data_IF_587869399061
#
_entry.id   IF_587869399061
#
_cell.length_a   1.000
_cell.length_b   1.000
_cell.length_c   1.000
_cell.angle_alpha   90.00
_cell.angle_beta   90.00
_cell.angle_gamma   90.00
#
_symmetry.space_group_name_H-M   'P 1'
#
loop_
_entity.id
_entity.type
_entity.pdbx_description
1 polymer ?
#
# COMPACT_ATOMS: atom_id res chain seq x y z
N UNK A 1 15.10 3.51 -9.22
CA UNK A 1 14.34 4.07 -8.11
C UNK A 1 15.27 3.73 -6.76
N UNK A 2 16.87 2.83 -7.30
CA UNK A 2 17.87 2.99 -5.92
C UNK A 2 17.98 4.24 -5.08
N UNK A 3 18.17 5.22 -5.87
CA UNK A 3 18.17 6.15 -4.78
C UNK A 3 17.10 7.05 -3.77
N UNK A 4 15.57 6.73 -4.56
CA UNK A 4 14.21 6.58 -3.79
C UNK A 4 14.61 6.11 -2.47
N UNK A 5 14.73 4.65 -2.44
CA UNK A 5 14.04 3.65 -1.67
C UNK A 5 15.64 4.15 -0.56
N UNK A 6 16.64 4.41 -0.93
CA UNK A 6 17.51 4.23 0.01
C UNK A 6 17.16 6.15 0.88
N UNK A 7 16.80 6.59 0.38
CA UNK A 7 16.28 7.66 1.03
C UNK A 7 15.21 7.71 2.32
N UNK A 8 14.71 6.60 2.41
CA UNK A 8 13.77 6.04 3.05
C UNK A 8 14.05 5.65 4.83
N UNK A 9 13.86 5.64 5.60
CA UNK A 9 13.96 4.80 6.50
C UNK A 9 13.46 3.88 7.04
N UNK A 10 14.25 2.72 7.42
CA UNK A 10 13.56 1.15 7.51
C UNK A 10 13.04 1.38 8.75
N UNK A 11 11.97 0.32 8.79
CA UNK A 11 11.10 -0.29 7.85
C UNK A 11 10.62 0.58 6.70
N UNK A 12 11.14 0.01 5.43
CA UNK A 12 11.16 1.25 4.53
C UNK A 12 9.44 1.04 4.18
N UNK A 13 8.61 1.84 3.61
CA UNK A 13 7.11 2.19 3.16
C UNK A 13 7.16 2.38 1.92
N UNK A 14 6.78 1.90 0.75
CA UNK A 14 6.15 2.74 -0.50
C UNK A 14 5.16 2.54 -0.86
N UNK A 15 4.11 3.99 -1.12
CA UNK A 15 2.92 3.63 -1.52
C UNK A 15 3.32 3.76 -3.30
N UNK A 16 2.74 3.07 -3.88
CA UNK A 16 2.40 3.37 -5.64
C UNK A 16 1.15 3.42 -6.24
N UNK A 17 0.73 4.85 -6.54
CA UNK A 17 0.06 4.77 -7.31
C UNK A 17 0.35 5.00 -8.89
N UNK A 18 0.09 3.93 -9.52
CA UNK A 18 0.76 3.70 -10.80
C UNK A 18 -1.05 3.29 -11.85
N UNK A 19 -0.53 2.67 -12.84
CA UNK A 19 -1.61 2.52 -14.06
C UNK A 19 -2.09 1.09 -13.61
N UNK A 20 -2.58 0.60 -13.00
CA UNK A 20 -3.26 -0.76 -12.89
C UNK A 20 -2.64 -1.92 -13.86
N UNK A 21 -2.14 -3.35 -13.59
CA UNK A 21 -1.54 -4.09 -14.59
C UNK A 21 -0.28 -4.13 -14.44
N UNK A 22 0.46 -4.68 -15.49
CA UNK A 22 2.04 -4.29 -15.86
C UNK A 22 2.57 -3.38 -15.52
N UNK A 23 1.98 -1.94 -15.18
CA UNK A 23 2.76 -1.05 -14.87
C UNK A 23 3.28 -1.39 -13.55
N UNK A 24 2.13 -1.74 -12.38
CA UNK A 24 2.50 -2.01 -11.40
C UNK A 24 3.71 -3.38 -10.87
N UNK A 25 3.20 -4.68 -11.88
CA UNK A 25 4.10 -5.02 -11.36
C UNK A 25 5.47 -4.90 -12.04
N UNK A 26 5.84 -4.11 -12.97
CA UNK A 26 7.26 -3.37 -13.23
C UNK A 26 7.77 -2.66 -12.17
N UNK A 27 6.99 -2.27 -11.50
CA UNK A 27 7.16 -0.69 -10.09
C UNK A 27 7.29 -1.74 -9.50
N UNK A 28 6.64 -2.82 -8.90
CA UNK A 28 7.20 -3.93 -7.51
C UNK A 28 8.43 -4.51 -7.92
N UNK A 29 9.23 -4.87 -8.90
CA UNK A 29 10.14 -5.80 -9.42
C UNK A 29 11.08 -4.84 -9.58
N UNK A 30 11.28 -3.56 -9.99
CA UNK A 30 12.18 -2.44 -9.80
C UNK A 30 12.59 -1.73 -8.15
N UNK A 31 11.41 -1.80 -7.65
CA UNK A 31 11.27 -1.39 -6.05
C UNK A 31 12.14 -2.67 -5.41
N UNK A 32 11.98 -4.05 -5.78
CA UNK A 32 12.11 -5.23 -4.70
C UNK A 32 13.39 -5.09 -4.91
N UNK A 33 14.41 -5.02 -6.30
CA UNK A 33 15.88 -4.90 -5.87
C UNK A 33 16.48 -4.36 -5.40
N UNK A 34 15.75 -3.36 -4.47
CA UNK A 34 16.81 -2.52 -3.57
C UNK A 34 16.27 -2.26 -1.88
N UNK A 35 15.16 -2.94 -1.68
CA UNK A 35 14.74 -3.11 -0.65
C UNK A 35 15.09 -4.63 0.02
N UNK A 36 14.92 -4.05 1.17
CA UNK A 36 14.89 -5.51 2.36
C UNK A 36 13.81 -6.16 3.27
N UNK A 37 14.30 -7.58 3.78
CA UNK A 37 12.98 -8.30 4.23
C UNK A 37 12.33 -7.05 5.33
N UNK A 38 10.94 -7.49 5.33
CA UNK A 38 10.36 -6.31 6.49
C UNK A 38 10.09 -5.12 5.80
N UNK A 39 10.82 -4.42 4.87
CA UNK A 39 9.95 -3.51 3.84
C UNK A 39 8.55 -3.79 3.43
N UNK A 40 7.88 -2.57 3.09
CA UNK A 40 6.83 -2.77 2.58
C UNK A 40 6.53 -1.94 1.19
N UNK A 41 5.36 -2.69 0.18
CA UNK A 41 4.75 -1.68 -0.62
C UNK A 41 3.61 -2.06 -0.37
N UNK A 42 3.17 -0.88 -1.13
CA UNK A 42 1.34 -0.50 -0.47
C UNK A 42 1.06 -0.17 -2.01
N UNK A 43 0.10 -0.80 -2.56
CA UNK A 43 -0.59 -0.55 -3.71
C UNK A 43 -2.02 0.19 -3.32
N UNK A 44 -2.09 1.67 -3.73
CA UNK A 44 -2.89 2.42 -3.70
C UNK A 44 -3.86 2.57 -5.17
N UNK A 45 -3.92 1.72 -6.15
CA UNK A 45 -4.80 1.82 -7.02
C UNK A 45 -5.88 0.66 -6.70
N UNK A 46 -6.87 1.08 -8.13
CA UNK A 46 -7.80 0.09 -8.66
C UNK A 46 -7.46 -1.24 -9.38
N UNK A 47 -7.49 -2.27 -8.43
CA UNK A 47 -6.72 -3.44 -8.68
C UNK A 47 -7.69 -4.49 -8.54
N UNK A 48 -7.66 -5.07 -9.08
CA UNK A 48 -8.42 -7.02 -9.20
C UNK A 48 -7.94 -7.35 -8.12
N UNK A 49 -8.63 -7.70 -7.00
CA UNK A 49 -8.07 -8.53 -6.29
C UNK A 49 -7.26 -9.83 -6.04
N UNK A 50 -8.07 -10.60 -7.01
CA UNK A 50 -6.66 -11.72 -7.55
C UNK A 50 -5.21 -11.33 -7.99
N UNK A 51 -4.63 -10.23 -8.50
CA UNK A 51 -3.36 -9.98 -8.89
C UNK A 51 -3.34 -9.30 -7.85
N UNK A 52 -3.97 -8.89 -6.46
CA UNK A 52 -3.44 -8.29 -5.24
C UNK A 52 -2.93 -10.11 -4.30
N UNK A 53 -3.75 -10.57 -4.24
CA UNK A 53 -3.44 -12.03 -3.73
C UNK A 53 -2.30 -12.62 -4.21
N UNK A 54 -2.18 -12.67 -5.83
CA UNK A 54 -0.36 -13.32 -6.64
C UNK A 54 0.40 -12.50 -5.98
N UNK A 55 0.32 -10.90 -5.92
CA UNK A 55 1.57 -10.11 -5.79
C UNK A 55 1.96 -10.10 -3.94
N UNK A 56 0.78 -10.44 -3.21
CA UNK A 56 1.30 -10.53 -1.73
C UNK A 56 2.27 -11.82 -1.46
N UNK A 57 1.54 -13.08 -2.26
CA UNK A 57 2.42 -14.59 -2.49
C UNK A 57 3.97 -13.87 -3.61
N UNK A 58 4.15 -13.10 -4.17
CA UNK A 58 4.92 -13.04 -4.84
C UNK A 58 6.54 -12.11 -3.79
N UNK A 59 5.32 -10.76 -3.26
CA UNK A 59 6.34 -10.40 -2.55
C UNK A 59 6.92 -11.16 -1.31
N UNK A 60 6.01 -11.94 -0.44
CA UNK A 60 6.38 -12.39 0.25
C UNK A 60 7.63 -13.60 0.59
N UNK A 61 7.61 -14.22 -0.85
CA UNK A 61 8.82 -15.08 -1.24
C UNK A 61 10.12 -13.77 -1.81
N UNK A 62 10.39 -12.84 -1.37
CA UNK A 62 11.19 -12.24 -1.36
C UNK A 62 11.13 -11.32 -0.16
N UNK A 63 11.11 -11.97 0.86
CA UNK A 63 10.56 -11.42 2.43
C UNK A 63 9.91 -9.84 2.62
N UNK A 64 8.85 -9.49 1.79
CA UNK A 64 8.55 -7.73 1.63
C UNK A 64 7.18 -8.31 2.17
N UNK A 65 6.80 -7.65 2.52
CA UNK A 65 5.58 -7.08 3.16
C UNK A 65 4.70 -6.22 2.37
N UNK A 66 3.70 -6.57 1.61
CA UNK A 66 2.36 -5.88 0.62
C UNK A 66 0.82 -5.94 1.44
N UNK A 67 0.55 -4.51 0.65
CA UNK A 67 -0.55 -3.82 1.19
C UNK A 67 -1.21 -3.65 0.31
N UNK A 68 -2.77 -4.02 -0.50
CA UNK A 68 -3.67 -3.30 -1.16
C UNK A 68 -3.90 -2.12 -0.23
N UNK A 69 -4.51 -1.25 -0.86
CA UNK A 69 -5.49 -0.43 -0.69
C UNK A 69 -6.15 0.30 -1.30
N UNK A 70 -7.40 -0.21 -1.35
CA UNK A 70 -8.45 0.96 -2.39
C UNK A 70 -8.45 2.70 -1.44
N UNK A 71 -8.30 3.35 -2.94
CA UNK A 71 -8.56 5.09 -2.52
C UNK A 71 -9.91 5.38 -3.08
N UNK A 72 -10.62 6.23 -2.48
CA UNK A 72 -12.10 6.85 -2.55
C UNK A 72 -11.85 7.97 -1.89
N UNK A 73 -12.55 8.96 -3.25
CA UNK A 73 -12.67 10.58 -2.82
C UNK A 73 -12.44 11.20 -3.98
N UNK A 74 -11.34 10.89 -5.16
CA UNK A 74 -10.99 11.96 -6.13
C UNK A 74 -9.82 12.32 -6.22
N UNK A 75 -9.68 13.02 -6.70
CA UNK A 75 -8.66 14.11 -6.63
C UNK A 75 -8.74 15.22 -5.80
N UNK A 76 -9.77 15.35 -5.06
CA UNK A 76 -10.50 16.71 -4.09
C UNK A 76 -9.97 16.08 -3.04
N UNK A 77 -10.83 14.75 -2.63
CA UNK A 77 -10.51 13.89 -1.71
C UNK A 77 -9.07 13.72 -1.46
N UNK A 78 -8.06 12.92 -2.35
CA UNK A 78 -6.94 12.54 -2.12
C UNK A 78 -6.14 13.80 -1.54
N UNK A 79 -6.33 15.02 -1.46
CA UNK A 79 -5.86 16.40 -1.14
C UNK A 79 -6.22 16.71 0.18
N UNK A 80 -7.73 16.92 0.44
CA UNK A 80 -8.57 17.01 1.83
C UNK A 80 -8.61 15.73 2.91
N UNK A 81 -8.46 14.33 2.20
CA UNK A 81 -9.06 13.29 2.80
C UNK A 81 -9.90 12.55 2.69
N UNK A 82 -9.53 11.34 1.64
CA UNK A 82 -9.81 10.16 1.60
C UNK A 82 -10.35 8.99 2.53
N UNK A 83 -11.26 8.24 1.68
CA UNK A 83 -11.05 7.17 2.60
C UNK A 83 -10.03 6.13 2.11
N UNK A 84 -9.55 4.97 2.57
CA UNK A 84 -8.39 4.24 2.90
C UNK A 84 -8.81 2.88 3.34
N UNK A 85 -8.56 1.94 2.27
CA UNK A 85 -9.20 1.00 2.67
C UNK A 85 -7.92 -0.65 2.39
N UNK A 86 -7.01 -0.21 3.37
CA UNK A 86 -6.11 -0.72 3.39
C UNK A 86 -6.46 -2.54 3.99
N UNK A 87 -5.72 -3.34 3.15
CA UNK A 87 -5.56 -4.87 3.49
C UNK A 87 -4.09 -5.58 3.21
N UNK A 88 -4.04 -6.53 3.51
CA UNK A 88 -3.06 -7.70 3.24
C UNK A 88 -2.26 -7.93 4.33
N UNK A 89 -0.77 -7.82 4.90
CA UNK A 89 -0.07 -7.38 6.21
C UNK A 89 -0.46 -6.85 6.59
N UNK A 90 -0.51 -7.00 7.77
CA UNK A 90 -1.25 -6.69 8.78
C UNK A 90 0.34 -5.36 9.73
N UNK A 91 1.20 -6.69 9.60
CA UNK A 91 2.93 -5.79 9.50
C UNK A 91 3.01 -4.60 8.52
N UNK A 92 2.34 -4.50 7.54
CA UNK A 92 2.65 -3.18 6.99
C UNK A 92 1.92 -2.35 7.08
N UNK A 93 0.40 -2.80 7.32
CA UNK A 93 -0.76 -1.78 8.01
C UNK A 93 -0.06 -0.73 9.07
N UNK A 94 0.82 -1.85 10.09
CA UNK A 94 0.71 -1.16 11.48
C UNK A 94 2.45 -0.37 11.12
N UNK A 95 3.04 -0.40 9.90
CA UNK A 95 4.12 0.96 9.82
C UNK A 95 3.67 1.61 9.48
N UNK A 96 2.37 2.19 8.42
CA UNK A 96 1.65 3.41 7.83
C UNK A 96 0.53 3.66 8.63
N UNK A 97 0.10 3.51 9.57
CA UNK A 97 -1.35 3.60 10.17
C UNK A 97 -1.13 4.97 10.66
N UNK A 98 -0.28 5.20 11.69
CA UNK A 98 -0.36 6.68 11.76
C UNK A 98 0.10 7.85 10.59
N UNK A 99 0.11 7.50 10.02
CA UNK A 99 0.12 8.37 8.14
C UNK A 99 -1.19 8.36 7.58
N UNK A 100 -1.81 7.00 7.60
CA UNK A 100 -2.92 6.74 7.11
C UNK A 100 -4.08 7.46 7.95
N UNK A 101 -4.39 7.23 9.15
CA UNK A 101 -4.93 7.86 10.15
C UNK A 101 -5.03 9.46 9.97
N UNK A 102 -3.94 10.26 9.57
CA UNK A 102 -3.75 11.51 9.73
C UNK A 102 -4.19 12.11 8.03
N UNK A 103 -3.86 11.26 7.28
CA UNK A 103 -4.61 11.80 6.23
C UNK A 103 -5.89 11.68 5.77
N UNK A 104 -6.19 10.61 5.93
CA UNK A 104 -7.81 10.28 5.73
C UNK A 104 -8.62 11.03 6.43
N UNK A 105 -10.32 11.25 5.45
CA UNK A 105 -11.36 12.42 5.77
C UNK A 105 -11.04 11.90 7.55
N UNK A 106 -11.20 12.76 8.25
CA UNK A 106 -12.27 12.91 9.73
C UNK A 106 -13.71 12.96 9.82
N UNK A 107 -14.08 12.05 10.61
CA UNK A 107 -15.69 12.35 10.78
C UNK A 107 -15.75 11.83 12.54
N UNK A 108 -16.82 12.26 12.75
CA UNK A 108 -17.29 12.06 14.27
C UNK A 108 -16.92 10.98 15.34
N UNK A 109 -16.84 9.60 14.53
CA UNK A 109 -16.86 8.55 14.59
C UNK A 109 -15.29 7.59 14.62
N UNK A 110 -14.28 8.67 14.13
CA UNK A 110 -13.14 8.45 13.73
C UNK A 110 -12.62 8.71 12.45
N UNK A 111 -11.11 8.62 12.41
CA UNK A 111 -10.75 8.33 10.61
C UNK A 111 -11.45 7.62 9.52
N UNK A 112 -11.10 7.84 8.27
CA UNK A 112 -12.66 7.04 7.35
C UNK A 112 -11.05 6.02 6.96
N UNK A 113 -10.70 5.36 7.82
CA UNK A 113 -9.50 4.53 7.54
C UNK A 113 -9.52 2.94 8.77
N UNK A 114 -9.28 2.00 8.23
CA UNK A 114 -9.55 0.90 9.18
C UNK A 114 -8.67 -0.57 8.75
N UNK A 115 -7.72 -1.24 8.84
CA UNK A 115 -7.82 -2.53 8.21
C UNK A 115 -8.71 -3.68 8.29
N UNK A 116 -9.03 -3.52 6.45
CA UNK A 116 -10.19 -4.58 5.68
C UNK A 116 -9.84 -6.14 6.26
N UNK A 117 -8.73 -6.33 6.02
CA UNK A 117 -8.43 -7.86 5.82
C UNK A 117 -6.98 -8.45 5.30
N UNK A 118 -6.84 -9.19 5.62
CA UNK A 118 -5.95 -10.51 4.55
C UNK A 118 -6.14 -10.47 3.57
N UNK A 119 -4.99 -10.89 2.59
CA UNK A 119 -5.38 -10.93 1.69
C UNK A 119 -5.29 -9.51 0.52
N UNK A 120 -6.21 -10.20 -0.63
CA UNK A 120 -7.26 -8.87 -1.34
C UNK A 120 -8.14 -8.46 -1.39
N UNK A 121 -8.91 -8.53 0.19
CA UNK A 121 -10.21 -7.99 0.68
C UNK A 121 -10.11 -6.55 0.44
N UNK A 122 -8.93 -5.81 0.95
CA UNK A 122 -9.01 -3.98 0.22
C UNK A 122 -9.50 -3.81 -1.11
N UNK A 123 -9.51 -4.57 -2.37
CA UNK A 123 -10.07 -4.19 -3.95
C UNK A 123 -11.16 -4.94 -4.06
#
# INVERSE_FOLDING_TARGET
PRDFVLSIKPPRSVIILVKAGAPVDQTIAALSDHMSPGDSIIDGGNEWYQNTERRLHEASQKGLLYLGMGVSGGEEGARNGPSLMPGGSFEAYNNVKDILEKVAAQVEDGPCVTYVGEGGLSN
#
